data_IF_104306592744
#
_entry.id   IF_104306592744
#
_cell.length_a   1.000
_cell.length_b   1.000
_cell.length_c   1.000
_cell.angle_alpha   90.00
_cell.angle_beta   90.00
_cell.angle_gamma   90.00
#
_symmetry.space_group_name_H-M   'P 1'
#
loop_
_entity.id
_entity.type
_entity.pdbx_description
1 polymer ?
#
# COMPACT_ATOMS: atom_id res chain seq x y z
N UNK A 1 -45.00 8.80 -5.49
CA UNK A 1 -43.78 8.12 -5.32
C UNK A 1 -42.78 8.92 -5.92
N UNK A 2 -41.91 9.88 -4.66
CA UNK A 2 -41.11 10.40 -5.48
C UNK A 2 -39.66 10.25 -5.27
N UNK A 3 -38.53 9.62 -6.49
CA UNK A 3 -37.42 9.71 -6.71
C UNK A 3 -36.39 10.11 -5.34
N UNK A 4 -36.20 9.15 -4.20
CA UNK A 4 -34.98 9.81 -2.99
C UNK A 4 -33.68 9.24 -3.43
N UNK A 5 -33.84 8.27 -4.53
CA UNK A 5 -32.37 7.38 -4.53
C UNK A 5 -31.45 8.65 -5.18
N UNK A 6 -31.58 9.86 -6.02
CA UNK A 6 -30.81 10.57 -6.75
C UNK A 6 -30.06 11.77 -5.44
N UNK A 7 -30.55 12.25 -4.56
CA UNK A 7 -29.55 12.75 -3.67
C UNK A 7 -28.89 12.46 -2.68
N UNK A 8 -29.30 10.97 -2.37
CA UNK A 8 -28.34 10.16 -1.17
C UNK A 8 -27.24 9.58 -1.31
N UNK A 9 -27.26 10.04 -3.02
CA UNK A 9 -26.23 8.99 -3.52
C UNK A 9 -24.94 10.04 -4.05
N UNK A 10 -25.92 11.61 -4.04
CA UNK A 10 -25.07 12.81 -4.71
C UNK A 10 -24.30 13.23 -3.41
N UNK A 11 -25.18 13.01 -2.27
CA UNK A 11 -24.44 13.66 -0.95
C UNK A 11 -23.53 12.56 -0.25
N UNK A 12 -23.61 11.24 -0.40
CA UNK A 12 -22.17 10.36 -0.04
C UNK A 12 -21.51 10.10 -0.69
N UNK A 13 -21.49 10.78 -2.03
CA UNK A 13 -20.22 10.96 -2.97
C UNK A 13 -19.50 12.29 -2.69
N UNK A 14 -20.18 12.79 -2.16
CA UNK A 14 -19.23 14.62 -2.21
C UNK A 14 -18.96 14.01 -0.52
N UNK A 15 -19.76 13.37 0.50
CA UNK A 15 -18.37 13.47 1.57
C UNK A 15 -17.76 12.57 1.84
N UNK A 16 -17.83 11.72 0.87
CA UNK A 16 -16.30 10.73 0.43
C UNK A 16 -15.29 11.42 -0.26
N UNK A 17 -15.82 12.05 -1.10
CA UNK A 17 -14.46 13.20 -1.56
C UNK A 17 -14.09 13.68 -0.46
N UNK A 18 -14.54 14.43 0.23
CA UNK A 18 -14.39 15.58 1.06
C UNK A 18 -13.31 14.52 1.93
N UNK A 19 -13.84 14.10 2.54
CA UNK A 19 -13.36 13.19 3.39
C UNK A 19 -11.65 12.41 3.02
N UNK A 20 -11.54 11.69 1.68
CA UNK A 20 -10.40 11.71 0.74
C UNK A 20 -9.24 13.20 0.85
N UNK A 21 -10.01 14.45 0.29
CA UNK A 21 -8.99 15.16 0.74
C UNK A 21 -8.70 16.13 1.84
N UNK A 22 -9.57 15.72 2.71
CA UNK A 22 -9.31 15.87 4.00
C UNK A 22 -7.77 15.13 4.77
N UNK A 23 -7.99 13.61 4.13
CA UNK A 23 -6.29 13.33 4.49
C UNK A 23 -4.95 13.74 3.52
N UNK A 24 -5.53 14.14 2.18
CA UNK A 24 -4.55 14.42 1.68
C UNK A 24 -4.23 15.90 1.63
N UNK A 25 -4.82 16.33 2.54
CA UNK A 25 -4.67 18.17 3.20
C UNK A 25 -3.80 18.29 4.39
N UNK A 26 -3.38 17.04 4.70
CA UNK A 26 -2.97 16.65 6.38
C UNK A 26 -4.12 16.60 7.83
N UNK A 27 -5.14 17.01 7.03
CA UNK A 27 -6.53 17.24 8.17
C UNK A 27 -6.76 15.83 8.38
N UNK A 28 -6.16 14.70 8.61
CA UNK A 28 -6.94 13.17 9.18
C UNK A 28 -7.12 12.98 9.70
N UNK A 29 -7.44 13.57 11.11
CA UNK A 29 -8.15 13.25 11.78
C UNK A 29 -9.56 13.85 11.41
N UNK A 30 -10.24 14.90 10.82
CA UNK A 30 -11.44 15.00 10.24
C UNK A 30 -11.74 13.92 9.24
N UNK A 31 -11.05 13.47 8.54
CA UNK A 31 -10.79 12.36 7.71
C UNK A 31 -11.57 11.26 8.51
N UNK A 32 -10.81 10.94 9.53
CA UNK A 32 -10.90 9.96 10.51
C UNK A 32 -12.23 9.95 10.53
N UNK A 33 -13.10 10.99 11.37
CA UNK A 33 -14.88 10.99 11.74
C UNK A 33 -15.85 11.02 10.82
N UNK A 34 -15.09 11.32 9.70
CA UNK A 34 -16.28 11.00 8.37
C UNK A 34 -16.16 9.68 8.15
N UNK A 35 -15.30 9.06 8.18
CA UNK A 35 -14.86 7.49 7.23
C UNK A 35 -15.83 6.83 9.04
N UNK A 36 -15.77 6.76 10.14
CA UNK A 36 -16.39 6.23 11.22
C UNK A 36 -17.57 6.48 11.00
N UNK A 37 -18.14 7.32 10.76
CA UNK A 37 -19.68 7.89 10.73
C UNK A 37 -20.19 7.02 9.15
N UNK A 38 -19.30 7.04 8.19
CA UNK A 38 -19.26 6.54 6.70
C UNK A 38 -19.64 4.82 6.97
N UNK A 39 -18.88 4.40 8.22
CA UNK A 39 -18.59 3.15 8.62
C UNK A 39 -19.64 2.82 8.95
N UNK A 40 -20.12 3.21 10.02
CA UNK A 40 -21.32 2.99 10.53
C UNK A 40 -22.41 2.88 9.80
N UNK A 41 -22.77 3.88 9.01
CA UNK A 41 -23.89 3.25 7.81
C UNK A 41 -23.91 2.46 7.13
N UNK A 42 -22.34 1.99 6.94
CA UNK A 42 -22.45 0.83 5.76
C UNK A 42 -20.85 0.33 6.37
N UNK A 43 -21.39 -0.62 7.10
CA UNK A 43 -20.27 -1.86 8.08
C UNK A 43 -19.57 -2.63 7.40
N UNK A 44 -19.96 -2.91 5.93
CA UNK A 44 -19.06 -3.86 5.04
C UNK A 44 -19.21 -3.04 3.61
N UNK A 45 -18.96 -1.85 3.10
CA UNK A 45 -18.66 -1.17 2.61
C UNK A 45 -16.78 -1.51 1.86
N UNK A 46 -16.73 -2.36 1.15
CA UNK A 46 -15.29 -2.44 0.71
C UNK A 46 -14.25 -1.18 0.72
N UNK A 47 -14.89 -0.47 0.11
CA UNK A 47 -14.03 0.68 -0.17
C UNK A 47 -14.26 2.26 1.04
N UNK A 48 -14.99 1.95 2.04
CA UNK A 48 -15.51 2.61 2.99
C UNK A 48 -14.59 2.37 4.26
N UNK A 49 -14.32 0.65 3.92
CA UNK A 49 -13.74 0.16 4.96
C UNK A 49 -11.76 0.36 4.58
N UNK A 50 -11.93 0.26 3.44
CA UNK A 50 -10.17 0.69 2.55
C UNK A 50 -9.80 2.38 3.22
N UNK A 51 -10.53 2.89 3.38
CA UNK A 51 -10.47 4.22 3.11
C UNK A 51 -10.37 4.71 4.53
N UNK A 52 -10.86 3.84 5.82
CA UNK A 52 -10.90 3.96 6.91
C UNK A 52 -9.58 3.71 7.32
N UNK A 53 -9.06 2.43 7.30
CA UNK A 53 -8.08 1.70 6.98
C UNK A 53 -6.27 2.75 6.64
N UNK A 54 -7.12 3.44 5.72
CA UNK A 54 -5.77 3.87 5.11
C UNK A 54 -5.25 5.38 5.89
N UNK A 55 -6.52 6.23 6.15
CA UNK A 55 -6.76 7.51 7.60
C UNK A 55 -5.61 6.74 9.04
N UNK A 56 -6.16 5.53 9.73
CA UNK A 56 -5.96 5.54 10.72
C UNK A 56 -4.27 5.27 10.85
N UNK A 57 -3.79 4.44 8.87
CA UNK A 57 -2.22 4.14 8.77
C UNK A 57 -1.61 5.42 8.69
N UNK A 58 -2.39 7.02 8.04
CA UNK A 58 -1.91 8.32 8.11
C UNK A 58 -1.80 8.61 9.22
N UNK A 59 -2.51 8.72 10.37
CA UNK A 59 -2.52 8.88 11.72
C UNK A 59 -1.12 8.34 12.81
N UNK A 60 -0.81 7.22 12.12
CA UNK A 60 0.14 6.47 12.78
C UNK A 60 -0.93 5.55 13.95
N UNK A 61 -1.77 4.76 13.57
CA UNK A 61 -2.76 4.24 14.55
C UNK A 61 -2.85 3.08 14.15
N UNK A 62 -1.31 2.16 13.79
CA UNK A 62 -1.41 0.93 12.70
C UNK A 62 -2.27 -0.01 12.81
N UNK A 63 -2.51 -0.13 14.61
CA UNK A 63 -3.00 -1.60 15.34
C UNK A 63 -4.25 -1.54 14.61
N UNK A 64 -5.35 -0.12 14.65
CA UNK A 64 -6.53 0.07 14.60
C UNK A 64 -6.79 -0.06 12.78
N UNK A 65 -5.88 0.44 11.94
CA UNK A 65 -5.63 0.38 10.51
C UNK A 65 -6.20 -1.14 9.86
N UNK A 66 -5.69 -2.23 10.67
CA UNK A 66 -5.13 -3.60 10.61
C UNK A 66 -6.20 -4.26 10.10
N UNK A 67 -7.14 -4.42 11.04
CA UNK A 67 -8.88 -5.09 11.01
C UNK A 67 -9.05 -4.41 9.78
N UNK A 68 -9.29 -3.12 10.05
CA UNK A 68 -10.12 -2.53 8.43
C UNK A 68 -9.38 -3.24 7.11
N UNK A 69 -8.70 -3.26 6.64
CA UNK A 69 -7.20 -3.17 5.76
C UNK A 69 -7.92 -4.94 5.45
N UNK A 70 -7.75 -5.84 6.29
CA UNK A 70 -7.99 -7.03 6.31
C UNK A 70 -9.23 -7.29 5.86
N UNK A 71 -10.58 -6.26 6.74
CA UNK A 71 -11.93 -6.93 6.27
C UNK A 71 -12.22 -6.35 4.62
N UNK A 72 -11.53 -5.68 4.37
CA UNK A 72 -11.59 -4.71 3.12
C UNK A 72 -11.69 -5.56 1.74
N UNK A 73 -10.07 -6.00 2.06
CA UNK A 73 -9.75 -7.36 0.95
C UNK A 73 -10.64 -7.89 1.26
N UNK A 74 -10.86 -9.11 2.23
CA UNK A 74 -12.08 -9.82 2.31
C UNK A 74 -13.07 -9.88 1.80
N UNK A 75 -13.81 -8.71 1.97
CA UNK A 75 -15.19 -8.36 0.86
C UNK A 75 -14.49 -8.01 -0.25
N UNK A 76 -13.93 -8.04 -0.76
CA UNK A 76 -13.62 -7.44 -2.33
C UNK A 76 -13.09 -6.16 -2.34
N UNK A 77 -12.13 -6.20 -3.60
CA UNK A 77 -11.91 -4.53 -3.59
C UNK A 77 -11.26 -3.97 -5.62
N UNK A 78 -12.19 -3.48 -5.55
CA UNK A 78 -11.57 -3.31 -7.19
C UNK A 78 -9.98 -3.46 -7.57
N UNK A 79 -9.98 -4.00 -8.38
CA UNK A 79 -7.81 -3.58 -8.45
C UNK A 79 -6.98 -2.72 -8.24
N UNK A 80 -7.34 -1.38 -8.34
CA UNK A 80 -6.65 -0.06 -8.12
C UNK A 80 -7.09 -0.43 -6.58
N UNK A 81 -7.42 -0.07 -6.21
CA UNK A 81 -8.30 -0.08 -4.65
C UNK A 81 -7.50 -1.17 -3.71
N UNK A 82 -7.52 -2.25 -4.34
CA UNK A 82 -7.09 -3.65 -3.87
C UNK A 82 -5.81 -3.69 -3.60
N UNK A 83 -4.94 -2.97 -4.78
CA UNK A 83 -3.59 -2.90 -5.02
C UNK A 83 -2.99 -1.59 -3.72
N UNK A 84 -3.73 -0.67 -3.33
CA UNK A 84 -3.87 0.07 -2.40
C UNK A 84 -3.53 -0.18 -1.39
N UNK A 85 -4.97 -1.21 -0.67
CA UNK A 85 -5.09 -1.83 0.42
C UNK A 85 -3.76 -2.75 0.81
N UNK A 86 -3.59 -3.60 -0.42
CA UNK A 86 -2.43 -4.61 -0.36
C UNK A 86 -0.81 -4.30 -0.13
N UNK A 87 -0.85 -2.70 -0.22
CA UNK A 87 0.46 -2.59 -0.50
C UNK A 87 0.85 -1.76 1.36
N UNK A 88 -0.88 -0.48 1.75
CA UNK A 88 -1.33 -0.14 2.89
C UNK A 88 -1.03 -1.19 4.22
N UNK A 89 -1.82 -2.49 4.16
CA UNK A 89 -1.36 -3.20 4.96
C UNK A 89 -0.26 -3.92 5.29
N UNK A 90 0.53 -4.46 3.96
CA UNK A 90 2.01 -4.96 3.73
C UNK A 90 3.11 -3.88 4.78
N UNK A 91 2.76 -2.56 4.23
CA UNK A 91 3.57 -1.39 5.13
C UNK A 91 3.24 -1.80 6.84
N UNK A 92 2.06 -1.50 7.12
CA UNK A 92 1.44 -1.56 8.40
C UNK A 92 2.04 -3.08 8.96
N UNK A 93 1.99 -4.05 8.70
CA UNK A 93 2.40 -5.00 9.26
C UNK A 93 3.78 -4.73 9.57
N UNK A 94 4.54 -4.25 8.24
CA UNK A 94 6.20 -4.52 8.62
C UNK A 94 6.30 -3.05 9.72
N UNK A 95 5.50 -1.95 9.84
CA UNK A 95 5.39 -1.00 11.25
C UNK A 95 5.38 -1.38 12.63
N UNK A 96 4.47 -2.65 12.63
CA UNK A 96 4.08 -3.46 13.72
C UNK A 96 5.02 -4.92 14.21
N UNK A 97 6.16 -5.04 13.27
CA UNK A 97 7.17 -5.70 13.76
C UNK A 97 6.36 -7.43 13.04
N UNK A 98 5.21 -7.12 12.32
CA UNK A 98 4.92 -8.41 11.97
C UNK A 98 5.51 -8.79 10.47
N UNK A 99 6.59 -8.84 10.64
CA UNK A 99 7.29 -9.02 9.19
C UNK A 99 7.08 -10.01 8.14
N UNK A 100 7.03 -10.94 8.51
CA UNK A 100 6.70 -12.10 7.76
C UNK A 100 4.96 -12.33 7.11
N UNK A 101 4.20 -11.11 7.58
CA UNK A 101 3.47 -11.24 7.16
C UNK A 101 3.13 -9.97 6.04
N UNK A 102 3.83 -9.16 6.62
CA UNK A 102 4.36 -8.16 5.08
C UNK A 102 4.84 -8.73 4.17
N UNK A 103 6.13 -9.52 4.31
CA UNK A 103 6.36 -10.06 3.17
C UNK A 103 5.66 -11.34 2.28
N UNK A 104 4.33 -12.14 2.89
CA UNK A 104 4.20 -12.93 2.67
C UNK A 104 2.85 -12.31 1.82
N UNK A 105 2.45 -10.69 2.48
CA UNK A 105 1.35 -10.01 1.70
C UNK A 105 1.80 -9.31 0.28
N UNK A 106 2.77 -8.82 0.65
CA UNK A 106 3.49 -7.92 -0.47
C UNK A 106 4.29 -8.80 -2.12
N UNK A 107 4.53 -10.09 -1.69
CA UNK A 107 4.92 -10.83 -2.39
C UNK A 107 3.69 -11.55 -3.09
N UNK A 108 2.68 -11.84 -2.57
CA UNK A 108 1.58 -11.90 -2.80
C UNK A 108 1.01 -10.85 -4.10
N UNK A 109 0.97 -9.69 -3.93
CA UNK A 109 0.50 -8.25 -4.44
C UNK A 109 1.62 -7.90 -5.71
N UNK A 110 2.92 -8.61 -5.72
CA UNK A 110 3.77 -8.28 -6.67
C UNK A 110 3.05 -9.45 -7.55
N UNK A 111 2.80 -10.68 -7.53
CA UNK A 111 1.78 -11.56 -7.86
C UNK A 111 1.17 -11.21 -9.38
N UNK A 112 0.23 -10.50 -8.00
CA UNK A 112 -1.09 -9.76 -8.85
C UNK A 112 -1.08 -8.72 -9.58
N UNK A 113 -0.35 -8.03 -9.11
CA UNK A 113 0.14 -6.88 -9.77
C UNK A 113 1.61 -6.37 -10.33
N UNK A 114 1.71 -7.30 -11.38
CA UNK A 114 3.26 -7.65 -11.35
C UNK A 114 3.66 -6.04 -12.23
N UNK A 115 3.46 -5.13 -12.57
CA UNK A 115 3.20 -3.83 -13.08
C UNK A 115 3.70 -2.77 -12.30
N UNK A 116 3.33 -3.27 -11.09
CA UNK A 116 3.10 -2.01 -9.33
C UNK A 116 4.32 -2.46 -8.74
N UNK A 117 5.47 -1.34 -9.58
CA UNK A 117 6.78 -1.52 -8.60
C UNK A 117 6.64 -0.98 -7.40
N UNK A 118 6.56 -0.43 -6.80
CA UNK A 118 6.21 -0.11 -5.09
C UNK A 118 5.89 -1.35 -4.56
N UNK A 119 5.46 -2.20 -4.85
CA UNK A 119 5.26 -3.55 -3.92
C UNK A 119 7.30 -4.49 -4.00
N UNK A 120 7.69 -4.56 -5.40
CA UNK A 120 9.35 -4.73 -4.91
C UNK A 120 9.87 -4.17 -3.82
N UNK A 121 9.79 -2.98 -4.02
CA UNK A 121 10.39 -1.85 -2.92
C UNK A 121 9.97 -1.89 -1.60
N UNK A 122 8.39 -1.97 -1.03
CA UNK A 122 7.81 -2.44 0.36
C UNK A 122 8.58 -3.59 0.35
N UNK A 123 8.69 -5.10 -0.41
CA UNK A 123 8.79 -6.51 -0.28
C UNK A 123 10.48 -6.42 0.09
N UNK A 124 11.20 -5.49 -0.48
CA UNK A 124 12.62 -5.46 0.01
C UNK A 124 13.15 -4.54 1.12
N UNK A 125 11.87 -3.70 1.79
CA UNK A 125 11.98 -3.39 3.03
C UNK A 125 11.67 -4.42 4.23
N UNK A 126 10.59 -5.47 3.84
CA UNK A 126 10.62 -6.47 4.40
C UNK A 126 11.38 -7.23 5.06
N UNK A 127 12.20 -7.77 3.65
CA UNK A 127 13.00 -8.78 3.14
C UNK A 127 14.36 -8.12 4.58
N UNK A 128 14.47 -6.60 4.38
CA UNK A 128 15.57 -5.96 5.07
C UNK A 128 15.15 -6.22 6.81
N UNK A 129 13.99 -6.06 7.38
CA UNK A 129 13.34 -6.21 8.26
C UNK A 129 13.89 -7.92 9.10
N UNK A 130 13.52 -8.50 8.20
CA UNK A 130 13.62 -10.33 8.51
C UNK A 130 15.31 -10.54 8.14
N UNK A 131 16.62 -9.53 8.03
CA UNK A 131 17.75 -9.87 7.96
C UNK A 131 18.13 -10.23 6.42
N UNK A 132 16.77 -10.55 5.65
CA UNK A 132 17.53 -11.02 4.02
C UNK A 132 18.24 -9.75 3.38
N UNK A 133 19.29 -9.62 3.36
CA UNK A 133 19.74 -7.70 3.23
C UNK A 133 19.95 -8.02 1.82
N UNK A 134 20.83 -9.41 1.66
CA UNK A 134 21.23 -9.92 0.34
C UNK A 134 20.14 -9.43 -0.85
N UNK A 135 19.14 -10.51 -0.54
CA UNK A 135 17.88 -10.05 -1.36
C UNK A 135 17.58 -8.78 -1.70
N UNK A 136 17.21 -8.16 -0.27
CA UNK A 136 16.82 -6.89 0.15
C UNK A 136 17.36 -5.55 -1.23
N UNK A 137 18.67 -6.03 -0.77
CA UNK A 137 19.49 -4.74 -2.01
C UNK A 137 19.20 -5.49 -3.55
N UNK A 138 19.17 -6.64 -3.98
CA UNK A 138 19.21 -7.76 -5.09
C UNK A 138 17.58 -6.75 -5.65
N UNK A 139 16.40 -6.65 -4.85
CA UNK A 139 15.53 -6.16 -5.30
C UNK A 139 15.39 -4.75 -5.46
N UNK A 140 16.02 -3.76 -4.57
CA UNK A 140 16.04 -2.28 -4.77
C UNK A 140 17.02 -2.40 -6.01
N UNK A 141 18.37 -2.81 -6.30
CA UNK A 141 19.00 -2.63 -7.53
C UNK A 141 18.79 -3.06 -8.94
N UNK A 142 17.87 -3.97 -8.39
CA UNK A 142 16.79 -4.20 -9.85
C UNK A 142 15.99 -3.96 -10.22
N UNK A 143 15.48 -2.89 -9.22
CA UNK A 143 14.14 -1.24 -9.19
C UNK A 143 15.22 -0.64 -10.08
N UNK A 144 16.05 0.15 -9.48
CA UNK A 144 16.91 1.15 -10.06
C UNK A 144 17.22 1.04 -11.01
N UNK A 145 18.15 -0.42 -11.60
CA UNK A 145 18.50 -0.27 -13.06
C UNK A 145 17.43 -0.15 -13.80
N UNK A 146 16.00 -0.47 -13.83
CA UNK A 146 15.06 -0.74 -15.04
C UNK A 146 14.11 0.62 -14.71
N UNK A 147 14.07 1.26 -13.59
CA UNK A 147 13.20 1.92 -13.22
C UNK A 147 13.94 3.76 -13.07
N UNK A 148 15.35 3.67 -13.02
CA UNK A 148 15.94 5.43 -13.02
C UNK A 148 15.97 6.07 -14.05
N UNK A 149 15.49 7.25 -13.92
CA UNK A 149 16.02 8.32 -15.34
C UNK A 149 17.04 8.99 -15.17
N UNK A 150 17.72 8.97 -14.51
CA UNK A 150 18.97 9.48 -14.10
C UNK A 150 20.24 8.96 -15.21
N UNK A 151 20.83 9.90 -16.09
CA UNK A 151 21.87 9.34 -16.64
C UNK A 151 23.09 8.83 -16.38
N UNK A 152 23.34 8.67 -15.22
CA UNK A 152 24.13 8.36 -14.35
C UNK A 152 24.08 6.63 -14.43
N UNK A 153 23.02 6.51 -13.40
CA UNK A 153 22.10 5.15 -13.60
C UNK A 153 22.05 4.10 -14.44
N UNK A 154 21.01 4.72 -15.89
CA UNK A 154 21.31 4.23 -16.71
C UNK A 154 22.27 3.92 -17.40
N UNK A 155 23.49 4.46 -17.68
CA UNK A 155 24.64 4.48 -18.23
C UNK A 155 25.24 2.55 -17.66
N UNK A 156 25.22 3.17 -16.25
CA UNK A 156 25.55 1.38 -15.67
C UNK A 156 24.53 0.60 -15.80
N UNK A 157 23.39 0.64 -15.88
CA UNK A 157 22.27 0.03 -15.43
C UNK A 157 22.52 -1.67 -15.66
N UNK A 158 23.47 -1.89 -17.10
CA UNK A 158 23.54 -3.47 -16.99
C UNK A 158 24.78 -4.29 -15.82
N UNK A 159 25.83 -3.53 -15.61
CA UNK A 159 26.17 -3.83 -14.19
C UNK A 159 26.13 -3.46 -13.05
N UNK A 160 25.04 -2.55 -12.60
CA UNK A 160 23.82 -2.77 -11.31
C UNK A 160 22.94 -3.82 -11.48
N UNK A 161 22.41 -4.15 -12.38
CA UNK A 161 21.70 -5.51 -12.75
C UNK A 161 22.73 -6.58 -12.25
N UNK A 162 23.66 -6.76 -13.14
CA UNK A 162 24.74 -7.78 -12.90
C UNK A 162 24.96 -8.17 -11.63
N UNK A 163 25.65 -7.16 -10.80
CA UNK A 163 25.79 -7.12 -9.33
C UNK A 163 24.87 -7.18 -8.14
N UNK A 164 23.63 -7.08 -8.52
CA UNK A 164 22.26 -6.86 -8.03
C UNK A 164 22.11 -8.29 -6.83
N UNK A 165 23.02 -9.16 -7.56
CA UNK A 165 22.43 -10.73 -6.56
C UNK A 165 24.17 -10.78 -6.21
N UNK A 166 24.88 -10.34 -6.63
CA UNK A 166 26.54 -10.55 -5.96
C UNK A 166 28.01 -9.99 -5.46
N UNK A 167 26.64 -9.16 -4.31
CA UNK A 167 27.18 -8.23 -3.63
C UNK A 167 28.80 -8.73 -2.21
N UNK A 168 28.32 -10.03 -2.47
CA UNK A 168 29.66 -10.45 -1.69
C UNK A 168 30.81 -11.18 -2.50
N UNK A 169 30.22 -11.25 -3.88
CA UNK A 169 31.41 -12.08 -4.49
C UNK A 169 32.60 -11.53 -4.91
N UNK A 170 33.42 -12.23 -4.46
CA UNK A 170 35.10 -11.90 -5.09
C UNK A 170 35.35 -12.61 -6.34
N UNK A 171 36.29 -11.59 -6.93
CA UNK A 171 36.36 -12.38 -8.65
C UNK A 171 38.14 -12.22 -8.69
N UNK A 172 38.78 -13.34 -8.91
CA UNK A 172 40.14 -13.74 -9.03
C UNK A 172 40.68 -13.21 -10.91
#
# INVERSE_FOLDING_TARGET
>A
MVFRAGREDFAGRRTFRNAVTLRQSGNAEQSREIWLSLLAEQPEQPEILYQTAWTHDVLGLEKEAVPYYEKAISLGLQDEELAGAMLGLGSTYRTLGRYEDAKSLLKQAMEKFPERREFSVFYAMALYNLGEHAAAMEELLGQLAETSADNGIQAYRKAIAFYADKLDQVWD
#
